data_IF_371920313856
#
_entry.id   IF_371920313856
#
_cell.length_a   1.000
_cell.length_b   1.000
_cell.length_c   1.000
_cell.angle_alpha   90.00
_cell.angle_beta   90.00
_cell.angle_gamma   90.00
#
_symmetry.space_group_name_H-M   'P 1'
#
loop_
_entity.id
_entity.type
_entity.pdbx_description
1 polymer ?
#
# COMPACT_ATOMS: atom_id res chain seq x y z
N UNK A 1 3.30 -25.20 -1.69
CA UNK A 1 3.48 -23.74 -2.17
C UNK A 1 2.73 -23.84 -3.69
N UNK A 2 1.44 -23.85 -3.93
CA UNK A 2 1.10 -23.48 -5.17
C UNK A 2 2.02 -22.85 -6.20
N UNK A 3 2.80 -23.42 -6.98
CA UNK A 3 3.48 -22.70 -8.15
C UNK A 3 2.71 -22.50 -9.35
N UNK A 4 2.75 -21.15 -9.52
CA UNK A 4 1.68 -20.68 -10.46
C UNK A 4 2.56 -20.87 -12.00
N UNK A 5 1.63 -21.33 -13.02
CA UNK A 5 2.21 -20.87 -14.16
C UNK A 5 2.93 -19.50 -14.53
N UNK A 6 3.49 -19.39 -15.68
CA UNK A 6 3.86 -17.56 -15.69
C UNK A 6 2.30 -17.34 -16.74
N UNK A 7 2.14 -17.88 -17.06
CA UNK A 7 0.85 -17.46 -17.93
C UNK A 7 -0.40 -17.25 -17.02
N UNK A 8 -0.71 -18.14 -16.00
CA UNK A 8 -1.94 -18.09 -14.88
C UNK A 8 -1.34 -16.61 -14.06
N UNK A 9 -0.28 -16.69 -13.82
CA UNK A 9 0.23 -15.43 -12.79
C UNK A 9 -0.18 -14.14 -13.56
N UNK A 10 0.16 -14.01 -15.29
CA UNK A 10 0.15 -12.67 -15.68
C UNK A 10 -1.38 -12.74 -15.56
N UNK A 11 -2.25 -13.29 -16.35
CA UNK A 11 -3.71 -13.23 -16.00
C UNK A 11 -4.08 -12.85 -14.71
N UNK A 12 -3.61 -13.25 -13.95
CA UNK A 12 -4.33 -12.95 -12.35
C UNK A 12 -3.60 -11.88 -11.99
N UNK A 13 -2.61 -11.29 -12.22
CA UNK A 13 -2.38 -10.13 -12.37
C UNK A 13 -3.22 -8.63 -13.08
N UNK A 14 -3.17 -8.99 -14.28
CA UNK A 14 -4.18 -8.60 -14.85
C UNK A 14 -5.42 -8.19 -14.74
N UNK A 15 -6.15 -9.41 -13.92
CA UNK A 15 -7.17 -9.09 -13.09
C UNK A 15 -7.32 -8.20 -12.17
N UNK A 16 -6.65 -8.49 -11.17
CA UNK A 16 -6.54 -8.61 -9.98
C UNK A 16 -5.95 -6.90 -10.05
N UNK A 17 -5.08 -6.39 -10.87
CA UNK A 17 -5.11 -4.80 -10.47
C UNK A 17 -6.03 -4.08 -10.98
N UNK A 18 -7.00 -4.05 -11.47
CA UNK A 18 -8.25 -3.44 -11.85
C UNK A 18 -8.95 -3.68 -10.55
N UNK A 19 -9.16 -4.79 -9.97
CA UNK A 19 -10.72 -4.71 -8.87
C UNK A 19 -9.12 -4.05 -7.82
N UNK A 20 -8.01 -3.93 -7.53
CA UNK A 20 -7.78 -2.98 -6.47
C UNK A 20 -7.91 -1.87 -6.79
N UNK A 21 -7.35 -1.33 -7.83
CA UNK A 21 -7.67 0.29 -8.18
C UNK A 21 -9.19 0.15 -7.69
N UNK A 22 -10.51 -0.58 -8.29
CA UNK A 22 -11.70 -0.25 -8.09
C UNK A 22 -11.56 -0.29 -6.05
N UNK A 23 -11.24 -1.39 -5.34
CA UNK A 23 -11.36 -1.24 -4.43
C UNK A 23 -11.11 0.26 -3.63
N UNK A 24 -9.58 0.28 -3.86
CA UNK A 24 -9.00 1.27 -3.21
C UNK A 24 -9.86 2.78 -3.51
N UNK A 25 -10.81 2.92 -4.65
CA UNK A 25 -10.99 4.36 -5.05
C UNK A 25 -12.86 3.89 -4.07
N UNK A 26 -13.23 3.38 -3.79
CA UNK A 26 -14.07 2.61 -3.43
C UNK A 26 -14.43 2.87 -1.59
N UNK A 27 -12.86 2.21 -1.42
CA UNK A 27 -12.31 2.71 0.10
C UNK A 27 -12.13 4.06 0.36
N UNK A 28 -11.87 4.63 -0.36
CA UNK A 28 -11.80 5.88 -0.67
C UNK A 28 -13.22 7.08 -0.42
N UNK A 29 -14.04 6.87 -0.43
CA UNK A 29 -14.97 7.34 -0.52
C UNK A 29 -15.73 7.06 0.50
N UNK A 30 -15.52 5.88 1.18
CA UNK A 30 -16.13 5.22 2.35
C UNK A 30 -15.47 5.93 3.52
N UNK A 31 -16.81 7.00 4.17
CA UNK A 31 -15.74 8.03 5.14
C UNK A 31 -15.10 7.30 6.18
N UNK A 32 -14.59 5.64 6.28
CA UNK A 32 -13.56 5.19 6.96
C UNK A 32 -12.35 5.89 7.70
N UNK A 33 -11.73 6.72 6.67
CA UNK A 33 -10.75 7.79 6.86
C UNK A 33 -11.12 8.74 7.33
N UNK A 34 -12.16 9.23 7.22
CA UNK A 34 -12.65 10.67 7.79
C UNK A 34 -13.24 10.43 9.30
N UNK A 35 -14.03 9.89 9.62
CA UNK A 35 -14.78 9.12 10.76
C UNK A 35 -13.66 8.68 11.75
N UNK A 36 -12.70 7.04 11.35
CA UNK A 36 -12.16 7.00 12.32
C UNK A 36 -10.66 7.28 12.46
N UNK A 37 -9.89 7.76 11.61
CA UNK A 37 -8.42 7.65 11.33
C UNK A 37 -8.46 9.36 11.52
N UNK A 38 -9.10 10.06 10.69
CA UNK A 38 -8.73 11.60 10.91
C UNK A 38 -8.79 12.52 11.88
N UNK A 39 -9.91 12.39 12.82
CA UNK A 39 -10.42 12.69 14.26
C UNK A 39 -8.88 12.41 15.28
N UNK A 40 -8.18 11.10 14.96
CA UNK A 40 -7.37 11.01 16.05
C UNK A 40 -6.08 11.64 15.75
N UNK A 41 -5.66 11.65 14.53
CA UNK A 41 -4.19 12.35 13.52
C UNK A 41 -4.66 13.68 13.94
N UNK A 42 -6.10 14.52 13.56
CA UNK A 42 -6.37 15.67 14.05
C UNK A 42 -5.94 16.42 15.19
N UNK A 43 -6.16 15.66 16.32
CA UNK A 43 -6.07 16.33 17.57
C UNK A 43 -4.36 16.40 17.81
N UNK A 44 -3.21 16.00 17.00
CA UNK A 44 -1.56 16.42 16.92
C UNK A 44 -1.40 17.11 15.60
N UNK A 45 -1.61 16.95 14.52
CA UNK A 45 -1.93 17.52 13.56
C UNK A 45 -2.82 18.28 12.74
N UNK A 46 -2.68 19.70 11.72
CA UNK A 46 -3.53 20.04 11.03
C UNK A 46 -3.93 19.18 9.59
N UNK A 47 -4.92 18.92 9.40
CA UNK A 47 -5.24 18.04 8.34
C UNK A 47 -4.42 18.50 6.87
N UNK A 48 -4.42 19.27 6.43
CA UNK A 48 -3.26 19.82 5.41
C UNK A 48 -1.83 19.26 5.20
N UNK A 49 -1.32 19.03 6.73
CA UNK A 49 -0.25 18.62 7.09
C UNK A 49 -0.12 17.01 6.88
N UNK A 50 -1.21 16.22 7.03
CA UNK A 50 -1.67 14.90 7.18
C UNK A 50 -0.89 14.19 6.04
N UNK A 51 -0.67 14.58 4.72
CA UNK A 51 -0.16 13.66 3.49
C UNK A 51 1.15 13.89 3.88
N UNK A 52 2.07 15.00 4.69
CA UNK A 52 3.01 14.98 4.95
C UNK A 52 3.60 14.04 5.92
N UNK A 53 3.24 13.83 7.23
CA UNK A 53 2.96 13.37 8.01
C UNK A 53 3.20 11.83 7.75
N UNK A 54 1.99 11.24 6.98
CA UNK A 54 2.48 10.15 6.25
C UNK A 54 3.37 9.96 5.55
N UNK A 55 4.58 10.61 4.83
CA UNK A 55 5.65 10.33 4.37
C UNK A 55 6.63 10.21 5.73
N UNK A 56 6.34 10.77 6.96
CA UNK A 56 7.32 10.85 8.28
C UNK A 56 6.89 9.03 8.48
N UNK A 57 5.51 8.92 8.58
CA UNK A 57 5.36 7.36 8.85
C UNK A 57 5.78 6.55 8.35
N UNK A 58 6.12 6.01 6.97
CA UNK A 58 6.31 5.46 5.96
C UNK A 58 8.03 5.60 5.71
N UNK A 59 8.33 6.63 5.99
CA UNK A 59 9.75 6.96 6.25
C UNK A 59 10.50 6.05 7.34
N UNK A 60 9.83 6.57 8.48
CA UNK A 60 10.08 5.66 9.62
C UNK A 60 10.08 3.79 9.80
N UNK A 61 8.78 3.93 8.93
CA UNK A 61 8.68 2.57 8.84
C UNK A 61 9.45 1.90 8.11
N UNK A 62 9.55 2.20 6.81
CA UNK A 62 10.92 1.47 5.59
C UNK A 62 12.01 1.73 6.32
N UNK A 63 12.42 3.12 6.37
CA UNK A 63 14.25 3.17 6.69
C UNK A 63 15.02 3.26 7.91
N UNK A 64 13.70 2.88 8.96
CA UNK A 64 14.69 2.76 10.52
C UNK A 64 13.77 1.08 10.73
N UNK A 65 12.14 1.16 10.86
CA UNK A 65 12.02 -0.54 11.42
C UNK A 65 11.99 -1.53 11.10
N UNK A 66 11.88 -1.83 9.02
CA UNK A 66 11.98 -2.65 8.43
C UNK A 66 13.14 -3.32 8.37
N UNK A 67 14.80 -1.82 7.98
CA UNK A 67 15.99 -1.76 8.02
C UNK A 67 16.62 -2.41 9.45
N UNK A 68 15.95 -1.95 10.41
CA UNK A 68 16.60 -2.79 11.73
C UNK A 68 15.97 -4.43 11.44
N UNK A 69 15.04 -4.77 11.10
CA UNK A 69 14.17 -6.00 11.20
C UNK A 69 15.04 -6.93 10.29
N UNK A 70 15.52 -6.25 9.35
CA UNK A 70 16.76 -7.28 8.14
C UNK A 70 17.95 -6.76 8.88
N UNK A 71 18.20 -6.13 9.90
CA UNK A 71 19.95 -6.58 9.75
C UNK A 71 19.67 -7.62 11.27
N UNK A 72 18.54 -7.72 12.12
CA UNK A 72 18.01 -8.87 12.97
C UNK A 72 18.10 -10.41 12.03
N UNK A 73 17.46 -9.73 11.19
CA UNK A 73 17.56 -11.60 10.48
C UNK A 73 18.34 -12.28 10.03
N UNK A 74 19.47 -11.30 9.96
CA UNK A 74 20.78 -11.28 9.26
C UNK A 74 21.79 -11.96 9.96
N UNK A 75 21.59 -11.05 11.20
CA UNK A 75 22.39 -11.92 12.57
C UNK A 75 22.22 -13.18 13.18
N UNK A 76 20.92 -13.22 12.99
CA UNK A 76 20.57 -14.33 13.62
C UNK A 76 20.56 -16.22 12.81
N UNK A 77 20.75 -15.28 11.18
CA UNK A 77 21.07 -16.85 10.44
C UNK A 77 22.00 -16.95 9.71
N UNK A 78 23.00 -16.62 10.34
CA UNK A 78 24.29 -16.56 10.28
C UNK A 78 25.09 -17.50 11.61
N UNK A 79 26.05 -18.38 11.06
CA UNK A 79 26.60 -19.22 12.27
C UNK A 79 27.18 -18.49 13.17
N UNK A 80 28.32 -17.35 12.68
CA UNK A 80 29.13 -16.71 13.37
C UNK A 80 28.69 -15.24 13.76
N UNK A 81 27.28 -15.16 13.50
CA UNK A 81 26.77 -13.95 13.74
C UNK A 81 26.71 -12.92 12.67
N UNK A 82 26.55 -11.52 12.97
CA UNK A 82 26.54 -10.90 11.53
C UNK A 82 27.86 -10.48 10.80
N UNK A 83 27.91 -10.60 9.93
CA UNK A 83 29.60 -10.01 9.25
C UNK A 83 29.03 -8.71 8.10
N UNK A 84 29.56 -7.74 8.50
CA UNK A 84 29.95 -6.53 7.53
C UNK A 84 30.58 -6.36 6.92
N UNK A 85 31.41 -7.48 6.53
CA UNK A 85 32.66 -7.39 5.36
C UNK A 85 31.46 -7.51 4.05
N UNK A 86 30.87 -8.75 3.80
CA UNK A 86 29.58 -8.52 2.62
C UNK A 86 28.32 -8.61 2.78
N UNK A 87 27.81 -8.25 3.56
CA UNK A 87 26.14 -7.79 4.30
C UNK A 87 24.88 -8.04 2.65
N UNK A 88 25.48 -7.80 1.49
CA UNK A 88 24.75 -7.94 0.43
C UNK A 88 24.95 -9.60 -0.23
N UNK A 89 25.70 -10.10 0.16
CA UNK A 89 26.09 -11.64 -0.18
C UNK A 89 25.16 -12.27 0.68
N UNK A 90 25.20 -11.95 2.29
CA UNK A 90 25.09 -12.75 3.32
C UNK A 90 23.18 -13.06 3.06
N UNK A 91 22.49 -11.95 2.43
CA UNK A 91 21.31 -11.29 2.51
C UNK A 91 21.13 -12.32 0.95
N UNK A 92 21.46 -12.73 0.54
CA UNK A 92 21.57 -13.57 -0.78
C UNK A 92 21.10 -15.26 0.19
N UNK A 93 21.88 -15.44 0.79
CA UNK A 93 22.01 -16.98 1.76
C UNK A 93 21.11 -17.33 2.37
N UNK A 94 20.10 -16.28 3.17
CA UNK A 94 19.08 -16.66 4.13
C UNK A 94 18.27 -17.14 3.51
N UNK A 95 17.23 -18.49 3.85
CA UNK A 95 16.03 -18.72 3.81
C UNK A 95 15.18 -18.61 4.84
N UNK A 96 13.68 -19.27 4.31
CA UNK A 96 12.96 -19.62 5.19
C UNK A 96 12.60 -17.95 5.04
N UNK A 97 11.75 -17.65 6.83
CA UNK A 97 11.27 -16.87 7.27
C UNK A 97 11.72 -15.58 7.23
N UNK A 98 13.93 -16.13 7.65
CA UNK A 98 14.76 -14.61 7.54
C UNK A 98 15.05 -14.11 6.16
N UNK A 99 14.94 -14.96 5.48
CA UNK A 99 14.72 -14.09 3.88
C UNK A 99 13.63 -13.41 3.46
N UNK A 100 12.30 -13.60 3.89
CA UNK A 100 11.01 -13.27 3.67
C UNK A 100 11.37 -11.75 4.44
N UNK A 101 12.21 -11.88 5.80
CA UNK A 101 12.03 -10.48 6.49
C UNK A 101 13.36 -9.60 5.58
N UNK A 102 13.76 -10.45 4.93
CA UNK A 102 15.24 -9.30 4.32
C UNK A 102 14.37 -8.89 3.07
N UNK A 103 13.79 -9.38 2.32
CA UNK A 103 12.94 -9.27 0.76
C UNK A 103 11.66 -8.36 1.65
N UNK A 104 10.89 -8.50 2.15
CA UNK A 104 10.17 -7.47 3.12
C UNK A 104 10.40 -5.83 3.38
N UNK A 105 11.55 -5.65 3.98
CA UNK A 105 12.63 -4.17 3.73
C UNK A 105 13.04 -3.74 2.13
N UNK A 106 12.94 -5.39 1.16
CA UNK A 106 13.87 -4.71 0.16
C UNK A 106 12.67 -4.02 -0.75
N UNK A 107 11.29 -4.67 -0.49
CA UNK A 107 10.21 -3.94 -1.27
C UNK A 107 9.43 -2.84 -0.59
N UNK A 108 9.79 -2.75 1.18
CA UNK A 108 9.60 -1.49 1.62
C UNK A 108 10.68 0.02 0.54
N UNK A 109 11.61 -0.90 0.44
CA UNK A 109 12.52 0.37 -0.07
C UNK A 109 12.87 0.70 -1.70
N UNK A 110 11.94 -0.22 -2.16
CA UNK A 110 11.54 0.09 -3.85
C UNK A 110 10.03 0.93 -3.94
N UNK A 111 9.03 0.98 -2.78
CA UNK A 111 8.11 1.79 -2.94
C UNK A 111 7.78 2.85 -2.24
N UNK A 112 8.45 3.01 -1.40
CA UNK A 112 8.55 4.28 -0.28
C UNK A 112 9.27 5.62 -1.14
N UNK A 113 9.74 5.50 -2.15
CA UNK A 113 10.60 7.10 -3.10
C UNK A 113 9.01 7.26 -3.93
N UNK A 114 8.72 6.41 -4.59
CA UNK A 114 7.24 6.39 -5.52
C UNK A 114 6.22 7.09 -4.66
N UNK A 115 5.48 6.62 -3.52
CA UNK A 115 4.99 7.08 -2.72
C UNK A 115 5.19 8.68 -1.97
N UNK A 116 6.31 8.73 -1.66
CA UNK A 116 7.20 10.17 -1.12
C UNK A 116 6.95 11.43 -2.34
N UNK A 117 7.36 10.85 -3.80
CA UNK A 117 7.18 11.85 -4.79
C UNK A 117 5.63 11.93 -5.25
N UNK A 118 5.11 11.05 -5.32
CA UNK A 118 3.41 11.23 -5.62
C UNK A 118 2.61 12.63 -4.60
N UNK A 119 3.16 12.14 -3.31
CA UNK A 119 2.51 13.02 -2.14
C UNK A 119 3.37 14.60 -2.40
N UNK A 120 4.52 14.59 -2.74
CA UNK A 120 4.73 15.76 -3.15
C UNK A 120 4.06 16.55 -4.54
N UNK A 121 4.42 15.34 -5.23
CA UNK A 121 3.68 16.28 -6.57
C UNK A 121 2.14 16.57 -6.67
N UNK A 122 1.40 15.86 -6.12
CA UNK A 122 -0.04 16.12 -5.50
C UNK A 122 -0.09 17.33 -5.04
N UNK A 123 0.97 17.33 -3.87
CA UNK A 123 0.84 18.83 -3.30
C UNK A 123 1.04 20.04 -4.18
N UNK A 124 1.98 20.12 -5.06
CA UNK A 124 2.59 20.76 -5.89
C UNK A 124 1.66 21.13 -6.76
N UNK A 125 1.23 20.61 -7.54
CA UNK A 125 -0.14 20.65 -8.27
C UNK A 125 -1.50 21.14 -7.69
N UNK A 126 -1.67 20.94 -6.14
CA UNK A 126 -2.89 21.75 -5.58
C UNK A 126 -3.77 20.77 -5.83
N UNK A 127 -3.61 19.04 -5.63
CA UNK A 127 -4.71 18.36 -5.29
C UNK A 127 -5.62 18.28 -4.39
N UNK A 128 -7.00 18.35 -4.80
CA UNK A 128 -8.12 18.80 -3.39
C UNK A 128 -7.68 17.86 -2.63
N UNK A 129 -7.49 18.26 -1.11
CA UNK A 129 -6.83 17.78 -0.01
C UNK A 129 -7.23 16.66 0.55
N UNK A 130 -9.27 16.17 0.32
CA UNK A 130 -9.87 14.94 0.51
C UNK A 130 -8.82 13.75 -0.29
N UNK A 131 -8.40 14.00 -1.27
CA UNK A 131 -7.88 12.67 -2.33
C UNK A 131 -6.33 12.67 -1.53
N UNK A 132 -5.84 14.03 -1.53
CA UNK A 132 -4.01 13.45 -0.72
C UNK A 132 -3.98 12.88 0.61
N UNK A 133 -5.33 13.65 1.33
CA UNK A 133 -5.22 12.90 3.10
C UNK A 133 -5.82 11.03 2.73
N UNK A 134 -6.87 11.12 2.48
CA UNK A 134 -7.00 9.44 2.34
C UNK A 134 -6.85 8.62 1.57
N UNK A 135 -5.93 9.09 0.34
CA UNK A 135 -4.91 7.91 -0.53
C UNK A 135 -3.23 7.54 0.57
N UNK A 136 -3.17 9.28 1.04
CA UNK A 136 -1.84 9.06 1.62
C UNK A 136 -1.95 8.64 3.67
N UNK A 137 -3.33 8.21 3.89
CA UNK A 137 -3.42 7.39 5.07
C UNK A 137 -3.54 5.36 4.72
N UNK A 138 -4.17 5.77 3.54
CA UNK A 138 -4.67 3.93 2.98
C UNK A 138 -3.58 3.35 2.66
N UNK A 139 -2.53 4.20 1.63
CA UNK A 139 -1.11 3.76 1.58
C UNK A 139 -0.33 3.48 2.72
N UNK A 140 -0.14 4.31 4.00
CA UNK A 140 0.90 3.95 4.71
C UNK A 140 0.24 2.77 5.97
N UNK A 141 -1.66 2.66 6.04
CA UNK A 141 -1.65 1.41 6.84
C UNK A 141 -1.83 0.20 5.58
N UNK A 142 -1.94 -0.12 4.55
CA UNK A 142 -1.86 -1.07 3.50
C UNK A 142 -0.16 -1.38 3.63
N UNK A 143 0.70 -0.61 3.64
CA UNK A 143 2.29 -0.39 4.07
C UNK A 143 2.32 -1.24 5.46
N UNK A 144 1.49 -1.04 6.16
CA UNK A 144 1.85 -1.31 7.63
C UNK A 144 1.68 -2.63 7.92
N UNK A 145 0.16 -3.41 6.97
CA UNK A 145 -0.10 -4.37 7.19
C UNK A 145 0.79 -5.61 6.24
N UNK A 146 0.92 -4.91 5.18
CA UNK A 146 1.80 -5.87 4.09
C UNK A 146 3.34 -6.44 4.54
N UNK A 147 3.68 -5.70 4.74
CA UNK A 147 5.19 -6.33 5.80
C UNK A 147 5.26 -7.31 6.74
N UNK A 148 3.79 -7.71 7.76
CA UNK A 148 4.03 -8.59 8.36
C UNK A 148 3.14 -9.87 7.67
N UNK A 149 2.39 -10.04 6.74
CA UNK A 149 2.05 -10.59 5.83
C UNK A 149 2.97 -11.52 5.07
N UNK A 150 3.94 -10.46 4.45
CA UNK A 150 5.09 -10.99 3.90
C UNK A 150 6.16 -11.81 5.26
N UNK A 151 6.16 -11.15 5.57
CA UNK A 151 7.22 -12.50 6.89
C UNK A 151 6.50 -13.31 7.17
N UNK A 152 5.00 -13.47 7.51
CA UNK A 152 4.10 -14.62 7.63
C UNK A 152 3.72 -15.52 6.45
N UNK A 153 4.27 -15.23 5.21
CA UNK A 153 4.07 -15.96 3.79
C UNK A 153 2.14 -15.97 3.44
N UNK A 154 2.23 -15.17 3.69
CA UNK A 154 0.23 -14.95 3.09
C UNK A 154 0.78 -14.67 2.02
N UNK A 155 0.91 -15.30 1.33
CA UNK A 155 1.30 -14.84 -0.84
C UNK A 155 -0.01 -14.08 -1.14
N UNK A 156 -1.30 -14.40 -1.07
CA UNK A 156 -2.67 -13.93 -1.66
C UNK A 156 -2.62 -12.80 -0.91
N UNK A 157 -2.88 -12.61 -0.11
CA UNK A 157 -3.08 -11.56 1.20
C UNK A 157 -2.36 -10.65 0.19
N UNK A 158 -0.91 -10.86 0.60
CA UNK A 158 0.12 -10.11 0.32
C UNK A 158 0.04 -9.31 -0.74
N UNK A 159 -0.16 -9.95 -1.91
CA UNK A 159 -0.30 -9.33 -3.77
C UNK A 159 -1.36 -8.32 -3.47
N UNK A 160 -2.51 -8.76 -2.78
CA UNK A 160 -3.60 -7.70 -3.25
C UNK A 160 -3.13 -6.58 -2.26
N UNK A 161 -2.60 -6.33 -1.02
CA UNK A 161 -2.57 -5.56 -0.35
C UNK A 161 -1.49 -4.69 -0.83
N UNK A 162 -0.55 -5.43 -1.30
CA UNK A 162 0.84 -4.58 -2.20
C UNK A 162 0.02 -3.78 -3.02
N UNK A 163 -0.97 -3.97 -4.07
CA UNK A 163 -1.19 -3.88 -5.09
C UNK A 163 -2.15 -2.55 -4.89
N UNK A 164 -3.06 -2.84 -3.64
CA UNK A 164 -3.90 -2.01 -3.31
C UNK A 164 -2.88 0.15 -2.81
N UNK A 165 -1.90 -0.88 -2.38
CA UNK A 165 -0.68 0.51 -1.77
C UNK A 165 -0.22 0.65 -3.15
N UNK A 166 -0.09 0.37 -4.08
CA UNK A 166 0.10 0.66 -5.34
C UNK A 166 -0.49 2.01 -6.19
N UNK A 167 -1.51 1.05 -5.59
CA UNK A 167 -3.00 1.90 -6.54
C UNK A 167 -3.33 3.30 -5.79
N UNK A 168 -3.10 3.48 -4.79
CA UNK A 168 -3.05 4.82 -4.03
C UNK A 168 -1.66 5.24 -4.36
N UNK A 169 -0.78 4.98 -4.46
CA UNK A 169 0.30 6.01 -5.26
C UNK A 169 -0.22 6.28 -6.49
N UNK A 170 -0.54 5.44 -7.38
CA UNK A 170 -1.26 5.59 -8.84
C UNK A 170 -2.13 6.48 -8.77
N UNK A 171 -2.94 6.61 -7.84
CA UNK A 171 -4.68 7.65 -7.72
C UNK A 171 -4.04 9.28 -7.60
N UNK A 172 -2.81 9.28 -6.39
CA UNK A 172 -2.37 10.48 -6.26
C UNK A 172 -1.15 11.24 -7.08
N UNK A 173 -0.52 10.25 -8.61
CA UNK A 173 -0.33 10.90 -9.58
C UNK A 173 -0.99 10.99 -10.56
N UNK A 174 -2.47 10.12 -11.11
CA UNK A 174 -2.76 10.45 -11.47
C UNK A 174 -3.78 11.88 -11.35
N UNK A 175 -4.26 12.14 -10.31
CA UNK A 175 -4.97 13.40 -9.80
C UNK A 175 -3.55 14.60 -9.67
N UNK A 176 -2.68 14.10 -9.81
CA UNK A 176 -1.81 15.11 -10.00
C UNK A 176 -1.45 15.76 -11.33
N UNK A 177 -1.12 14.39 -12.39
CA UNK A 177 -0.34 14.86 -13.56
C UNK A 177 -1.68 14.79 -14.89
N UNK A 178 -2.81 13.76 -14.50
CA UNK A 178 -3.71 13.78 -15.78
C UNK A 178 -5.05 15.03 -15.63
N UNK A 179 -5.23 16.28 -16.73
CA UNK A 179 -5.60 17.28 -16.13
C UNK A 179 -7.37 16.59 -16.16
N UNK A 180 -7.93 17.18 -15.33
CA UNK A 180 -9.92 17.38 -15.60
C UNK A 180 -9.91 15.45 -14.88
N UNK A 181 -8.81 14.72 -14.34
CA UNK A 181 -9.21 13.61 -13.80
C UNK A 181 -9.93 13.20 -12.91
N UNK A 182 -10.63 14.45 -12.14
CA UNK A 182 -11.54 14.43 -10.66
C UNK A 182 -12.76 13.57 -11.47
N UNK A 183 -12.93 14.74 -12.42
CA UNK A 183 -14.31 14.31 -13.72
C UNK A 183 -14.57 12.87 -13.22
N UNK A 184 -13.35 11.88 -14.02
CA UNK A 184 -13.33 11.13 -15.08
C UNK A 184 -13.62 10.07 -13.58
N UNK A 185 -12.86 10.40 -12.41
CA UNK A 185 -12.87 9.59 -10.98
C UNK A 185 -14.36 9.45 -10.40
N UNK A 186 -14.88 10.51 -10.40
CA UNK A 186 -16.13 10.92 -10.44
C UNK A 186 -17.15 9.47 -10.64
N UNK A 187 -17.15 9.72 -12.49
CA UNK A 187 -18.08 8.48 -13.18
C UNK A 187 -17.10 6.99 -12.80
N UNK A 188 -15.96 6.95 -12.11
CA UNK A 188 -15.83 5.21 -11.87
C UNK A 188 -16.44 5.15 -10.22
N UNK A 189 -16.47 6.31 -10.08
CA UNK A 189 -17.07 6.15 -8.50
C UNK A 189 -18.97 5.85 -8.38
N UNK A 190 -19.14 6.50 -9.81
CA UNK A 190 -20.56 6.43 -10.11
C UNK A 190 -20.80 4.86 -10.67
N UNK A 191 -20.37 4.30 -11.12
CA UNK A 191 -20.42 3.03 -11.68
C UNK A 191 -20.14 2.15 -10.38
N UNK A 192 -19.54 2.52 -9.37
CA UNK A 192 -19.34 1.70 -8.15
C UNK A 192 -20.80 1.58 -7.15
N UNK A 193 -20.81 2.59 -7.27
CA UNK A 193 -22.40 3.03 -6.85
C UNK A 193 -23.26 2.38 -7.22
N UNK A 194 -23.59 2.39 -8.73
CA UNK A 194 -24.65 1.66 -8.93
C UNK A 194 -24.43 0.18 -8.39
N UNK A 195 -23.06 -0.31 -8.75
CA UNK A 195 -22.57 -1.66 -8.71
C UNK A 195 -23.51 -2.38 -7.21
N UNK A 196 -23.26 -1.22 -5.88
CA UNK A 196 -23.58 -1.64 -4.80
C UNK A 196 -24.96 -1.00 -4.48
N UNK A 197 -25.69 -0.14 -5.38
CA UNK A 197 -27.80 -0.04 -5.38
C UNK A 197 -28.17 -1.51 -5.77
N UNK A 198 -27.23 -2.31 -6.77
CA UNK A 198 -27.93 -3.54 -7.30
C UNK A 198 -27.60 -4.49 -6.46
N UNK A 199 -26.20 -4.52 -5.88
CA UNK A 199 -26.54 -5.69 -4.94
C UNK A 199 -27.30 -5.32 -3.16
N UNK A 200 -27.82 -3.89 -3.05
CA UNK A 200 -28.59 -3.63 -2.12
C UNK A 200 -29.73 -4.34 -2.33
N UNK A 201 -29.99 -4.32 -3.79
CA UNK A 201 -31.75 -4.45 -4.24
C UNK A 201 -31.09 -5.84 -4.29
N UNK A 202 -30.70 -6.49 -4.66
CA UNK A 202 -30.29 -8.54 -4.59
C UNK A 202 -30.32 -9.10 -3.35
N UNK A 203 -30.52 -8.61 -1.94
CA UNK A 203 -30.70 -9.21 -1.03
C UNK A 203 -31.96 -9.70 -1.34
N UNK A 204 -32.29 -10.86 -1.79
CA UNK A 204 -33.27 -11.76 -1.67
C UNK A 204 -33.79 -12.36 0.10
N UNK A 205 -34.85 -11.62 -0.36
CA UNK A 205 -36.30 -11.66 0.98
C UNK A 205 -36.70 -13.18 0.61
N UNK A 206 -35.85 -13.72 1.38
CA UNK A 206 -36.73 -15.47 1.37
C UNK A 206 -37.59 -15.93 2.53
N UNK A 207 -39.03 -14.97 2.34
CA UNK A 207 -40.36 -15.55 2.44
C UNK A 207 -40.74 -17.03 2.92
#
# INVERSE_FOLDING_TARGET
MTRFTTESLALALVILSPICFLATATLQQLSIVDDFLLPFLQNYFKIKDIPFVMIGVVFVWTYVITAFISVIAQSVGLKNGYDNSEPRLYKGLLRGALARMVAAHQVALENAPAFFAAVIVASANKVPLKYRTSFSIMYTFLRMIHTPLYVLDFDIARAIVHIMALSCTAWLFAFALLPGFEKNYSSIIEVVTILRSVSDDSTWTFD
#
